data_IF_473878757022
#
_entry.id   IF_473878757022
#
_cell.length_a   1.000
_cell.length_b   1.000
_cell.length_c   1.000
_cell.angle_alpha   90.00
_cell.angle_beta   90.00
_cell.angle_gamma   90.00
#
_symmetry.space_group_name_H-M   'P 1'
#
loop_
_entity.id
_entity.type
_entity.pdbx_description
1 polymer ?
#
# COMPACT_ATOMS: atom_id res chain seq x y z
N UNK A 1 -16.91 -5.47 5.67
CA UNK A 1 -15.49 -4.55 5.00
C UNK A 1 -15.04 -3.75 5.56
N UNK A 2 -13.59 -3.81 6.61
CA UNK A 2 -12.83 -3.23 7.52
C UNK A 2 -11.63 -2.67 6.31
N UNK A 3 -12.57 -1.40 6.31
CA UNK A 3 -11.56 -0.10 5.51
C UNK A 3 -10.05 0.28 6.68
N UNK A 4 -9.07 0.73 6.64
CA UNK A 4 -8.11 0.89 7.08
C UNK A 4 -7.62 2.21 6.32
N UNK A 5 -6.28 2.75 7.14
CA UNK A 5 -5.75 3.68 6.43
C UNK A 5 -4.17 3.51 6.47
N UNK A 6 -3.57 4.27 4.95
CA UNK A 6 -2.39 4.20 4.75
C UNK A 6 -1.86 5.38 5.24
N UNK A 7 -0.73 5.49 6.34
CA UNK A 7 -0.43 6.67 7.34
C UNK A 7 0.94 7.54 6.34
N UNK A 8 1.01 7.56 4.76
CA UNK A 8 1.88 8.25 4.38
C UNK A 8 0.57 9.37 4.13
N UNK A 9 -0.86 8.98 4.24
CA UNK A 9 -1.99 10.24 4.17
C UNK A 9 -1.67 11.12 5.29
N UNK A 10 -1.12 10.89 6.68
CA UNK A 10 -0.82 11.84 7.54
C UNK A 10 0.52 12.02 7.95
N UNK A 11 1.15 11.69 7.15
CA UNK A 11 3.18 11.44 7.31
C UNK A 11 3.32 13.11 7.96
N UNK A 12 2.62 13.94 7.58
CA UNK A 12 3.00 15.16 8.29
C UNK A 12 3.17 15.73 9.67
N UNK A 13 1.42 15.18 10.16
CA UNK A 13 1.18 15.07 11.79
C UNK A 13 2.11 14.11 12.31
N UNK A 14 1.82 13.02 11.53
CA UNK A 14 2.65 11.12 12.30
C UNK A 14 3.91 11.82 12.77
N UNK A 15 4.82 13.02 12.01
CA UNK A 15 5.97 12.88 11.99
C UNK A 15 6.24 13.83 13.40
N UNK A 16 5.38 14.89 13.73
CA UNK A 16 5.15 15.33 15.01
C UNK A 16 4.58 14.88 15.93
N UNK A 17 3.85 13.27 15.98
CA UNK A 17 3.39 12.46 17.11
C UNK A 17 2.75 11.81 16.29
N UNK A 18 2.74 10.23 16.30
CA UNK A 18 1.99 9.11 16.13
C UNK A 18 0.73 9.03 16.73
N UNK A 19 0.62 9.60 18.29
CA UNK A 19 -0.17 9.62 18.70
C UNK A 19 -1.47 10.33 18.43
N UNK A 20 -1.17 11.39 18.25
CA UNK A 20 -1.95 12.83 18.17
C UNK A 20 -2.68 12.50 16.86
N UNK A 21 -1.68 12.05 15.65
CA UNK A 21 -2.47 11.63 14.11
C UNK A 21 -3.14 10.55 14.16
N UNK A 22 -3.16 9.60 15.10
CA UNK A 22 -3.92 8.47 14.81
C UNK A 22 -5.28 8.64 15.67
N UNK A 23 -4.81 9.82 16.67
CA UNK A 23 -6.49 9.37 17.30
C UNK A 23 -7.52 10.39 16.67
N UNK A 24 -7.66 11.31 15.65
CA UNK A 24 -8.94 11.88 14.97
C UNK A 24 -9.12 10.84 13.76
N UNK A 25 -8.52 9.44 13.88
CA UNK A 25 -9.14 9.07 12.64
C UNK A 25 -9.36 7.80 13.30
N UNK A 26 -9.11 7.23 14.69
CA UNK A 26 -9.34 6.65 15.73
C UNK A 26 -10.96 6.82 15.84
N UNK A 27 -11.30 8.26 16.36
CA UNK A 27 -12.21 8.70 16.96
C UNK A 27 -13.12 8.94 15.32
N UNK A 28 -13.15 8.77 14.15
CA UNK A 28 -13.95 8.67 12.75
C UNK A 28 -13.98 7.27 12.93
N UNK A 29 -13.95 6.19 13.57
CA UNK A 29 -14.14 4.84 13.54
C UNK A 29 -13.16 3.71 13.18
N UNK A 30 -12.13 4.57 12.08
CA UNK A 30 -11.06 3.69 11.60
C UNK A 30 -10.17 2.76 13.53
N UNK A 31 -9.91 1.72 12.53
CA UNK A 31 -9.93 0.66 13.21
C UNK A 31 -8.65 -0.41 12.57
N UNK A 32 -8.03 0.05 11.28
CA UNK A 32 -6.80 -0.85 10.46
C UNK A 32 -6.31 0.54 9.83
N UNK A 33 -4.94 0.13 10.12
CA UNK A 33 -3.58 0.94 9.68
C UNK A 33 -2.33 0.21 9.39
N UNK A 34 -2.47 0.80 8.01
CA UNK A 34 -1.00 0.52 7.34
C UNK A 34 0.06 1.50 7.70
N UNK A 35 1.04 1.07 8.61
CA UNK A 35 2.00 2.08 8.76
C UNK A 35 2.81 2.31 7.69
N UNK A 36 3.12 3.19 7.72
CA UNK A 36 4.10 3.86 6.71
C UNK A 36 5.06 5.05 7.03
N UNK A 37 6.61 5.47 6.81
CA UNK A 37 6.50 6.65 6.86
C UNK A 37 7.18 7.17 8.26
N UNK A 38 7.11 6.56 8.71
CA UNK A 38 8.28 6.21 10.40
C UNK A 38 9.21 5.71 10.50
N UNK A 39 10.03 5.80 11.52
CA UNK A 39 11.48 4.75 11.57
C UNK A 39 10.88 3.56 12.55
N UNK A 40 10.99 2.41 11.95
CA UNK A 40 10.76 1.22 12.20
C UNK A 40 11.39 0.27 13.55
N UNK A 41 11.51 1.07 14.69
CA UNK A 41 12.70 1.51 16.01
C UNK A 41 11.42 0.60 16.90
N UNK A 42 12.21 0.42 18.04
CA UNK A 42 11.06 -0.38 19.50
C UNK A 42 10.69 0.63 20.12
N UNK A 43 10.79 2.24 20.01
CA UNK A 43 10.02 3.60 20.70
C UNK A 43 8.91 3.63 20.10
N UNK A 44 8.69 3.89 18.70
CA UNK A 44 7.79 3.54 17.63
C UNK A 44 6.82 2.59 17.82
N UNK A 45 7.38 1.51 17.64
CA UNK A 45 6.70 0.21 18.25
C UNK A 45 5.99 -0.01 19.88
N UNK A 46 6.55 0.63 20.21
CA UNK A 46 5.45 0.28 21.79
C UNK A 46 4.63 1.37 21.57
N UNK A 47 4.92 2.93 20.92
CA UNK A 47 3.81 4.00 21.22
C UNK A 47 2.45 3.32 20.43
N UNK A 48 2.79 2.52 19.31
CA UNK A 48 1.60 2.08 18.50
C UNK A 48 0.82 0.77 18.87
N UNK A 49 1.82 -0.36 20.13
CA UNK A 49 1.29 -0.88 20.92
C UNK A 49 0.37 -0.41 21.52
N UNK A 50 0.65 0.80 22.67
CA UNK A 50 -0.04 1.59 23.19
C UNK A 50 -1.79 1.74 22.88
N UNK A 51 -1.78 2.45 21.44
CA UNK A 51 -3.07 2.47 20.81
C UNK A 51 -3.25 1.60 20.25
N UNK A 52 -2.71 0.15 20.01
CA UNK A 52 -3.51 -0.93 19.98
C UNK A 52 -4.52 -1.35 21.04
N UNK A 53 -3.75 -1.59 22.25
CA UNK A 53 -4.49 -1.84 23.59
C UNK A 53 -5.33 -1.03 24.34
N UNK A 54 -5.02 0.48 23.96
CA UNK A 54 -6.05 1.31 24.39
C UNK A 54 -7.11 1.41 23.68
N UNK A 55 -7.09 1.56 22.20
CA UNK A 55 -8.23 1.75 20.83
C UNK A 55 -8.73 0.79 20.14
N UNK A 56 -7.96 -0.79 20.77
CA UNK A 56 -8.34 -2.15 19.42
C UNK A 56 -8.56 -1.42 18.51
N UNK A 57 -7.44 -0.75 18.11
CA UNK A 57 -6.89 -1.01 16.31
C UNK A 57 -5.79 -2.10 16.00
N UNK A 58 -5.62 -2.27 14.99
CA UNK A 58 -5.02 -3.06 14.41
C UNK A 58 -3.63 -3.04 13.37
N UNK A 59 -2.75 -3.15 13.01
CA UNK A 59 -1.29 -3.33 12.39
C UNK A 59 -2.10 -3.65 10.96
N UNK A 60 -2.42 -3.56 9.90
CA UNK A 60 -2.76 -4.57 8.81
C UNK A 60 -1.54 -4.62 8.08
N UNK A 61 -0.49 -4.22 8.13
CA UNK A 61 0.54 -4.02 7.28
C UNK A 61 1.45 -3.06 7.83
N UNK A 62 2.95 -3.06 7.62
CA UNK A 62 3.84 -1.95 7.54
C UNK A 62 4.56 -1.95 6.09
N UNK A 63 4.90 -0.44 5.32
CA UNK A 63 5.03 -0.09 4.64
C UNK A 63 6.98 0.15 4.67
N UNK A 64 7.68 -0.94 4.11
CA UNK A 64 9.03 -0.41 4.69
C UNK A 64 9.43 -0.20 3.60
N UNK A 65 10.81 0.51 3.17
CA UNK A 65 11.84 1.35 2.27
C UNK A 65 12.41 -0.17 2.14
N UNK A 66 12.88 -0.22 0.56
CA UNK A 66 13.64 -1.75 0.40
C UNK A 66 14.94 -1.99 1.04
N UNK A 67 15.49 -0.66 1.32
CA UNK A 67 16.84 -0.63 1.79
C UNK A 67 17.05 -1.60 3.33
N UNK A 68 15.72 -0.97 4.31
CA UNK A 68 15.44 -1.68 5.66
C UNK A 68 14.66 -3.20 5.36
N UNK A 69 13.89 -3.20 4.36
CA UNK A 69 13.72 -4.24 4.40
C UNK A 69 14.67 -5.72 3.98
N UNK A 70 15.98 -5.58 3.55
CA UNK A 70 16.88 -6.40 3.23
C UNK A 70 18.15 -5.90 3.71
N UNK A 71 18.57 -5.05 4.64
CA UNK A 71 19.69 -4.57 5.64
C UNK A 71 19.21 -4.49 6.76
N UNK A 72 17.96 -4.64 7.81
CA UNK A 72 17.39 -4.08 8.83
C UNK A 72 16.07 -4.83 9.08
N UNK A 73 16.22 -6.93 9.08
CA UNK A 73 15.70 -7.45 8.79
C UNK A 73 15.00 -8.28 10.63
N UNK A 74 16.35 -7.86 11.18
CA UNK A 74 15.73 -7.88 12.69
C UNK A 74 14.89 -6.90 13.30
N UNK A 75 15.57 -5.65 12.86
CA UNK A 75 14.33 -4.49 13.74
C UNK A 75 12.87 -4.20 12.73
N UNK A 76 12.98 -4.64 11.89
CA UNK A 76 11.47 -5.35 11.18
C UNK A 76 10.85 -5.98 11.85
N UNK A 77 11.20 -7.46 12.25
CA UNK A 77 10.64 -8.55 12.78
C UNK A 77 10.36 -8.05 14.21
N UNK A 78 11.32 -7.39 14.67
CA UNK A 78 10.98 -7.09 16.08
C UNK A 78 9.45 -5.97 16.26
N UNK A 79 9.64 -4.84 15.48
CA UNK A 79 8.39 -4.03 15.15
C UNK A 79 7.67 -4.55 15.08
N UNK A 80 7.32 -5.95 14.51
CA UNK A 80 6.25 -6.85 13.98
C UNK A 80 5.69 -7.26 14.84
N UNK A 81 6.41 -7.92 15.77
CA UNK A 81 5.98 -8.74 17.39
C UNK A 81 5.94 -7.88 17.96
N UNK A 82 6.23 -6.52 18.30
CA UNK A 82 5.60 -5.70 19.33
C UNK A 82 4.07 -5.39 18.75
N UNK A 83 4.19 -5.12 17.38
CA UNK A 83 2.48 -4.34 16.96
C UNK A 83 1.78 -5.74 16.30
N UNK A 84 2.26 -6.71 16.80
CA UNK A 84 1.11 -8.12 16.40
C UNK A 84 1.01 -8.01 14.64
N UNK A 85 1.64 -7.57 13.97
CA UNK A 85 2.10 -7.08 12.57
C UNK A 85 2.43 -8.57 11.88
N UNK A 86 1.89 -8.80 10.85
CA UNK A 86 2.15 -10.21 9.78
C UNK A 86 2.36 -9.88 9.00
N UNK A 87 2.54 -8.71 7.67
CA UNK A 87 2.37 -8.14 6.87
C UNK A 87 3.98 -6.90 6.38
N UNK A 88 4.96 -7.33 6.31
CA UNK A 88 5.69 -6.70 5.59
C UNK A 88 5.83 -5.99 4.12
N UNK A 89 5.56 -4.81 3.91
CA UNK A 89 5.38 -4.41 2.48
C UNK A 89 6.68 -3.50 1.54
N UNK A 90 6.93 -4.18 0.99
CA UNK A 90 8.35 -3.30 0.33
C UNK A 90 7.63 -2.11 -0.60
N UNK A 91 7.66 -0.86 -0.18
CA UNK A 91 7.56 0.27 -0.59
C UNK A 91 7.54 0.67 -1.92
N UNK A 92 8.08 0.39 -2.99
CA UNK A 92 8.67 0.93 -4.19
C UNK A 92 9.85 0.29 -4.35
N UNK A 93 10.06 0.44 -6.16
CA UNK A 93 11.43 -0.51 -6.86
C UNK A 93 12.80 0.55 -5.81
N UNK A 94 14.18 0.25 -5.74
CA UNK A 94 15.11 0.69 -5.56
C UNK A 94 15.38 1.77 -6.78
N UNK A 95 15.44 3.27 -6.26
CA UNK A 95 16.13 4.07 -7.15
C UNK A 95 17.04 3.57 -8.22
N UNK A 96 17.88 3.02 -7.93
CA UNK A 96 18.98 1.48 -8.92
C UNK A 96 18.24 1.45 -10.11
N UNK A 97 16.78 0.92 -9.30
CA UNK A 97 16.32 -0.07 -11.01
C UNK A 97 15.29 0.81 -11.69
N UNK A 98 14.95 2.22 -11.00
CA UNK A 98 14.18 3.13 -11.34
C UNK A 98 15.05 3.72 -12.38
N UNK A 99 16.03 4.11 -11.84
CA UNK A 99 17.16 5.72 -12.99
C UNK A 99 18.35 4.72 -13.63
N UNK A 100 18.43 3.06 -13.18
CA UNK A 100 19.42 2.61 -13.80
C UNK A 100 19.62 1.77 -15.00
N UNK A 101 20.01 0.54 -15.32
CA UNK A 101 19.89 -0.37 -16.19
C UNK A 101 18.72 -1.08 -16.03
N UNK A 102 18.27 -1.86 -16.84
CA UNK A 102 17.38 -3.24 -16.44
C UNK A 102 17.79 -4.47 -15.69
N UNK A 103 19.17 -4.61 -16.17
CA UNK A 103 20.00 -5.24 -15.38
C UNK A 103 19.37 -5.41 -13.47
N UNK A 104 19.98 -3.95 -13.32
CA UNK A 104 19.47 -3.69 -11.80
C UNK A 104 17.70 -4.06 -11.59
N UNK A 105 17.13 -3.82 -12.59
CA UNK A 105 15.92 -4.37 -12.22
C UNK A 105 16.28 -5.98 -12.08
N UNK A 106 16.71 -6.77 -12.74
CA UNK A 106 15.99 -8.31 -12.76
C UNK A 106 17.28 -8.64 -11.75
N UNK A 107 18.43 -8.08 -11.13
CA UNK A 107 19.39 -8.38 -10.14
C UNK A 107 18.09 -8.09 -9.05
N UNK A 108 17.38 -7.20 -8.68
CA UNK A 108 16.59 -7.16 -7.68
C UNK A 108 15.58 -7.87 -7.49
N UNK A 109 15.09 -8.22 -8.51
CA UNK A 109 13.90 -9.25 -8.42
C UNK A 109 13.65 -10.74 -8.49
N UNK A 110 14.88 -11.07 -9.05
CA UNK A 110 15.71 -11.89 -8.13
C UNK A 110 15.92 -12.95 -6.94
N UNK A 111 16.15 -11.78 -6.13
CA UNK A 111 16.34 -11.52 -4.89
C UNK A 111 14.63 -11.44 -3.86
N UNK A 112 13.94 -11.23 -4.43
CA UNK A 112 12.20 -10.75 -3.58
C UNK A 112 12.06 -12.66 -3.15
N UNK A 113 12.39 -13.55 -4.08
CA UNK A 113 11.56 -14.92 -3.58
C UNK A 113 12.76 -15.35 -1.96
N UNK A 114 14.02 -15.00 -2.08
CA UNK A 114 14.44 -15.00 -1.47
C UNK A 114 14.44 -14.61 -0.02
N UNK A 115 14.20 -13.10 -0.15
CA UNK A 115 13.53 -12.17 1.07
C UNK A 115 12.42 -13.05 1.49
N UNK A 116 10.82 -13.30 0.56
CA UNK A 116 10.38 -13.54 1.16
C UNK A 116 10.39 -15.00 2.03
N UNK A 117 11.18 -15.80 1.91
CA UNK A 117 11.20 -16.90 2.83
C UNK A 117 12.14 -16.55 4.14
N UNK A 118 12.32 -15.70 4.07
CA UNK A 118 13.58 -14.74 5.39
C UNK A 118 12.28 -14.37 6.28
N UNK A 119 11.28 -13.05 5.87
CA UNK A 119 9.96 -12.75 6.22
C UNK A 119 9.34 -14.28 7.15
N UNK A 120 9.00 -14.92 6.15
CA UNK A 120 8.18 -16.28 6.40
C UNK A 120 8.35 -16.97 7.47
N UNK A 121 9.85 -17.56 7.25
CA UNK A 121 10.02 -17.99 9.18
C UNK A 121 9.91 -17.56 10.10
N UNK A 122 9.52 -16.03 10.18
CA UNK A 122 9.20 -15.25 11.00
C UNK A 122 7.82 -14.93 11.36
N UNK A 123 6.83 -15.92 10.46
CA UNK A 123 5.58 -15.91 10.72
C UNK A 123 5.12 -14.50 10.24
N UNK A 124 5.50 -13.74 8.91
CA UNK A 124 5.67 -12.67 8.07
C UNK A 124 5.43 -13.00 7.01
N UNK A 125 4.36 -12.53 6.62
CA UNK A 125 4.10 -12.23 4.72
C UNK A 125 4.93 -11.10 4.35
N UNK A 126 5.50 -11.01 3.48
CA UNK A 126 6.15 -10.16 2.33
C UNK A 126 5.44 -9.90 1.24
N UNK A 127 4.94 -8.28 0.96
CA UNK A 127 4.70 -8.46 -0.43
C UNK A 127 5.38 -6.76 -1.17
N UNK A 128 5.15 -6.81 -1.83
CA UNK A 128 5.66 -5.82 -3.12
C UNK A 128 4.37 -4.63 -3.61
N UNK A 129 4.65 -3.29 -3.36
CA UNK A 129 3.68 -2.17 -3.82
C UNK A 129 4.52 -1.57 -4.58
N UNK A 130 3.40 -1.48 -6.18
CA UNK A 130 3.99 -0.65 -7.06
C UNK A 130 3.80 0.67 -6.89
N UNK A 131 3.88 1.22 -8.39
CA UNK A 131 3.95 2.50 -8.44
C UNK A 131 3.81 2.77 -10.21
N UNK A 132 3.59 3.47 -10.98
CA UNK A 132 3.94 4.32 -12.21
C UNK A 132 5.59 3.07 -12.46
N UNK A 133 6.25 3.11 -12.38
CA UNK A 133 7.49 2.36 -12.57
C UNK A 133 7.63 1.23 -13.19
N UNK A 134 6.64 0.50 -12.56
CA UNK A 134 6.76 -1.04 -12.99
C UNK A 134 5.67 -1.19 -14.60
N UNK A 135 5.44 -0.04 -14.22
CA UNK A 135 4.72 -0.30 -16.20
C UNK A 135 4.80 0.43 -17.24
N UNK A 136 6.56 0.90 -16.91
CA UNK A 136 7.77 1.10 -17.81
C UNK A 136 7.51 -0.22 -18.76
N UNK A 137 8.08 -0.11 -20.20
CA UNK A 137 7.90 -1.10 -21.15
C UNK A 137 9.76 -1.23 -21.15
N UNK A 138 10.29 -2.13 -21.35
CA UNK A 138 11.71 -3.01 -21.10
C UNK A 138 12.00 -3.19 -22.46
N UNK A 139 13.39 -3.91 -22.90
CA UNK A 139 13.89 -3.56 -24.37
C UNK A 139 13.25 -4.53 -25.03
N UNK A 140 12.89 -5.86 -24.02
CA UNK A 140 12.19 -7.07 -24.57
C UNK A 140 10.40 -6.83 -24.69
N UNK A 141 10.05 -5.69 -24.75
CA UNK A 141 8.51 -5.40 -25.02
C UNK A 141 7.71 -5.89 -23.82
N UNK A 142 7.97 -5.99 -23.11
CA UNK A 142 7.29 -6.24 -21.44
C UNK A 142 7.51 -5.55 -20.46
N UNK A 143 6.16 -5.35 -20.13
CA UNK A 143 6.52 -4.24 -18.73
C UNK A 143 7.42 -4.93 -17.79
N UNK A 144 7.94 -4.02 -16.72
CA UNK A 144 8.28 -4.65 -15.59
C UNK A 144 7.59 -5.29 -14.45
N UNK A 145 6.37 -4.92 -14.51
CA UNK A 145 5.31 -5.55 -13.60
C UNK A 145 4.63 -6.52 -14.71
N UNK A 146 4.86 -7.23 -15.27
CA UNK A 146 4.58 -8.42 -16.02
C UNK A 146 5.64 -9.12 -15.67
N UNK A 147 7.55 -8.94 -16.15
CA UNK A 147 8.39 -9.79 -15.37
C UNK A 147 8.55 -9.72 -14.19
N UNK A 148 8.11 -8.46 -13.38
CA UNK A 148 8.02 -9.04 -11.71
C UNK A 148 7.09 -10.13 -11.28
N UNK A 149 5.70 -10.63 -12.14
CA UNK A 149 5.10 -11.33 -11.77
C UNK A 149 5.59 -12.60 -12.15
N UNK A 150 5.97 -12.97 -13.44
CA UNK A 150 6.04 -13.63 -13.91
C UNK A 150 7.07 -14.71 -13.07
N UNK A 151 8.42 -13.66 -13.03
CA UNK A 151 10.11 -14.29 -12.67
C UNK A 151 9.96 -14.47 -11.19
N UNK A 152 8.76 -13.85 -10.42
CA UNK A 152 8.78 -14.32 -9.06
C UNK A 152 7.52 -14.88 -8.52
N UNK A 153 7.79 -16.01 -7.79
CA UNK A 153 6.49 -17.41 -7.05
C UNK A 153 5.85 -17.45 -5.72
N UNK A 154 7.01 -16.25 -5.11
CA UNK A 154 6.39 -16.35 -3.51
C UNK A 154 5.47 -14.80 -3.11
N UNK A 155 6.58 -14.05 -3.46
CA UNK A 155 6.28 -12.31 -3.34
C UNK A 155 4.52 -12.15 -3.67
N UNK A 156 4.38 -11.54 -2.48
CA UNK A 156 3.10 -11.28 -3.00
C UNK A 156 2.62 -9.73 -2.91
N UNK A 157 1.32 -9.38 -3.47
CA UNK A 157 1.35 -7.86 -3.84
C UNK A 157 0.22 -6.84 -3.09
N UNK A 158 0.94 -5.63 -3.22
CA UNK A 158 -0.11 -4.80 -2.85
C UNK A 158 -0.65 -4.12 -4.15
N UNK A 159 -1.81 -4.01 -4.09
CA UNK A 159 -2.27 -3.10 -5.78
C UNK A 159 -2.48 -1.18 -4.81
N UNK A 160 -2.30 -0.77 -6.06
CA UNK A 160 -2.23 0.62 -6.03
C UNK A 160 -3.15 1.19 -7.33
N UNK A 161 -4.67 1.48 -7.24
CA UNK A 161 -5.45 1.87 -8.06
C UNK A 161 -5.06 3.01 -8.93
N UNK A 162 -4.88 3.93 -7.61
CA UNK A 162 -3.67 5.13 -8.58
C UNK A 162 -2.78 4.96 -9.60
N UNK A 163 -1.92 4.35 -9.09
CA UNK A 163 -0.89 4.43 -9.96
C UNK A 163 -1.14 3.44 -11.56
N UNK A 164 -1.94 2.32 -11.26
CA UNK A 164 -2.31 1.54 -12.31
C UNK A 164 -3.46 2.35 -13.41
N UNK A 165 -3.95 3.14 -13.06
CA UNK A 165 -4.87 3.98 -13.78
C UNK A 165 -4.43 5.08 -14.09
N UNK A 166 -3.64 5.82 -13.44
CA UNK A 166 -2.31 7.12 -13.64
C UNK A 166 -1.40 6.49 -14.94
N UNK A 167 -1.41 4.94 -15.44
CA UNK A 167 -0.20 4.34 -16.21
C UNK A 167 -1.40 3.73 -17.55
N UNK A 168 -2.55 3.92 -17.68
CA UNK A 168 -3.80 3.41 -18.61
C UNK A 168 -4.02 2.15 -18.39
N UNK A 169 -3.65 1.34 -16.82
CA UNK A 169 -4.39 -0.06 -16.92
C UNK A 169 -5.38 0.36 -16.17
N UNK A 170 -6.26 -0.38 -16.13
CA UNK A 170 -7.80 -0.80 -15.74
C UNK A 170 -7.41 -1.65 -14.47
N UNK A 171 -7.54 -0.86 -13.03
CA UNK A 171 -7.26 -1.65 -11.66
C UNK A 171 -7.37 -2.84 -11.65
N UNK A 172 -8.73 -3.11 -12.18
CA UNK A 172 -9.43 -4.17 -11.74
C UNK A 172 -8.79 -5.77 -13.00
N UNK A 173 -8.49 -4.95 -13.94
CA UNK A 173 -7.52 -5.94 -14.72
C UNK A 173 -6.11 -6.83 -13.99
N UNK A 174 -5.61 -5.35 -13.32
CA UNK A 174 -4.38 -5.74 -12.48
C UNK A 174 -4.57 -6.85 -11.69
N UNK A 175 -5.63 -6.43 -10.83
CA UNK A 175 -6.04 -7.14 -9.48
C UNK A 175 -6.17 -8.86 -10.10
N UNK A 176 -6.92 -9.17 -11.27
CA UNK A 176 -7.02 -10.36 -11.76
C UNK A 176 -5.42 -11.22 -12.49
N UNK A 177 -4.87 -10.32 -12.41
CA UNK A 177 -3.26 -10.54 -13.18
C UNK A 177 -2.48 -10.96 -11.73
N UNK A 178 -2.37 -10.25 -10.77
CA UNK A 178 -1.72 -10.52 -9.46
C UNK A 178 -2.50 -11.79 -9.01
N UNK A 179 -4.25 -11.91 -8.97
CA UNK A 179 -4.95 -13.48 -8.46
C UNK A 179 -4.20 -13.37 -7.03
N UNK A 180 -4.27 -15.29 -6.50
CA UNK A 180 -3.94 -15.18 -5.34
C UNK A 180 -2.98 -14.83 -4.72
N UNK A 181 -2.08 -14.07 -4.98
CA UNK A 181 -0.42 -13.22 -4.53
C UNK A 181 -1.06 -11.61 -4.16
N UNK A 182 -2.47 -10.94 -4.73
CA UNK A 182 -2.73 -10.04 -3.79
C UNK A 182 -3.31 -10.24 -2.90
N UNK A 183 -2.70 -9.54 -1.88
CA UNK A 183 -2.96 -9.19 -0.25
C UNK A 183 -3.72 -8.04 0.37
N UNK A 184 -3.23 -6.72 -0.41
CA UNK A 184 -3.96 -5.57 0.39
C UNK A 184 -4.40 -4.50 -1.27
N UNK A 185 -5.16 -3.69 -0.78
CA UNK A 185 -5.37 -2.71 -1.43
C UNK A 185 -4.96 -1.23 -1.26
N UNK A 186 -4.04 -0.40 -1.57
CA UNK A 186 -4.39 1.35 -1.79
C UNK A 186 -5.66 1.71 -2.15
N UNK A 187 -6.72 1.89 -1.93
CA UNK A 187 -7.49 2.46 -2.07
C UNK A 187 -7.43 3.63 -2.76
N UNK A 188 -7.05 4.29 -3.91
CA UNK A 188 -6.66 5.81 -3.90
C UNK A 188 -7.35 6.41 -6.15
N UNK A 189 -8.00 6.82 -5.28
CA UNK A 189 -8.39 7.83 -6.30
C UNK A 189 -8.12 8.66 -7.26
N UNK A 190 -8.20 8.83 -8.76
CA UNK A 190 -7.48 9.79 -9.85
C UNK A 190 -8.54 11.27 -10.59
N UNK A 191 -8.01 11.86 -10.32
CA UNK A 191 -8.89 12.98 -11.72
C UNK A 191 -8.10 13.35 -12.54
N UNK A 192 -9.09 12.92 -13.79
CA UNK A 192 -8.71 12.98 -15.18
C UNK A 192 -8.85 14.51 -15.21
N UNK A 193 -7.64 15.49 -16.27
CA UNK A 193 -7.24 16.65 -16.80
C UNK A 193 -9.15 17.42 -16.35
N UNK A 194 -8.47 18.59 -15.42
CA UNK A 194 -9.62 19.94 -15.73
C UNK A 194 -9.43 20.33 -16.56
N UNK A 195 -10.17 20.46 -18.08
CA UNK A 195 -9.96 21.29 -19.37
C UNK A 195 -9.72 22.72 -18.68
N UNK A 196 -8.38 23.25 -19.35
CA UNK A 196 -7.98 24.76 -19.36
C UNK A 196 -7.14 24.71 -18.25
N UNK A 197 -6.38 23.95 -17.49
CA UNK A 197 -5.04 24.22 -16.21
C UNK A 197 -4.42 23.19 -16.46
N UNK A 198 -2.97 23.41 -16.99
CA UNK A 198 -2.08 22.03 -17.07
C UNK A 198 -1.85 21.14 -15.95
N UNK A 199 -2.75 20.93 -15.48
CA UNK A 199 -2.90 20.30 -14.18
C UNK A 199 -2.13 18.68 -14.45
N UNK A 200 -1.29 17.76 -13.99
CA UNK A 200 -1.30 16.39 -14.07
C UNK A 200 -2.46 15.89 -13.15
N UNK A 201 -3.03 14.80 -13.84
CA UNK A 201 -3.56 13.90 -13.00
C UNK A 201 -3.01 13.78 -11.23
N UNK A 202 -4.33 14.04 -10.65
CA UNK A 202 -3.73 14.29 -9.04
C UNK A 202 -5.20 13.51 -8.32
N UNK A 203 -4.61 13.27 -7.00
CA UNK A 203 -5.39 12.32 -6.23
C UNK A 203 -6.07 13.08 -5.78
N UNK A 204 -7.55 12.36 -6.14
CA UNK A 204 -9.03 12.91 -5.68
C UNK A 204 -9.35 12.24 -4.45
N UNK A 205 -10.49 13.12 -3.76
CA UNK A 205 -11.27 11.94 -2.31
C UNK A 205 -11.87 10.78 -3.30
N UNK A 206 -11.83 9.57 -2.92
CA UNK A 206 -12.46 8.67 -3.17
C UNK A 206 -13.84 9.06 -3.98
N UNK A 207 -14.36 8.44 -4.77
CA UNK A 207 -15.66 8.71 -5.48
C UNK A 207 -16.01 10.30 -6.00
N UNK A 208 -14.75 11.54 -5.18
CA UNK A 208 -14.75 12.01 -6.43
C UNK A 208 -14.08 12.17 -7.89
N UNK A 209 -13.07 11.20 -8.46
CA UNK A 209 -12.52 10.66 -9.32
C UNK A 209 -13.20 9.83 -10.42
N UNK A 210 -12.44 9.23 -10.72
CA UNK A 210 -12.70 8.33 -12.22
C UNK A 210 -12.82 7.21 -12.04
N UNK A 211 -12.18 6.05 -10.70
CA UNK A 211 -11.97 4.84 -10.48
C UNK A 211 -13.39 4.51 -9.72
N UNK A 212 -13.95 3.51 -10.65
CA UNK A 212 -15.08 2.59 -10.11
C UNK A 212 -14.90 1.76 -9.08
N UNK A 213 -14.70 2.02 -7.91
CA UNK A 213 -14.37 1.14 -6.45
C UNK A 213 -15.31 0.36 -6.31
N UNK A 214 -16.54 0.06 -6.63
CA UNK A 214 -17.34 -1.11 -6.71
C UNK A 214 -16.98 -2.50 -7.43
N UNK A 215 -16.66 -1.89 -8.62
CA UNK A 215 -15.81 -3.13 -9.45
C UNK A 215 -14.26 -3.51 -9.05
N UNK A 216 -13.70 -2.74 -8.38
CA UNK A 216 -12.32 -3.07 -7.44
C UNK A 216 -12.57 -3.70 -6.55
N UNK A 217 -13.79 -3.08 -5.37
CA UNK A 217 -13.58 -4.24 -4.24
C UNK A 217 -13.99 -5.57 -4.42
N UNK A 218 -15.03 -5.32 -5.50
CA UNK A 218 -15.63 -6.96 -6.10
C UNK A 218 -14.46 -7.80 -6.57
N UNK A 219 -13.99 -6.81 -7.30
CA UNK A 219 -12.48 -7.85 -8.26
C UNK A 219 -11.56 -8.33 -6.82
N UNK A 220 -11.69 -7.54 -6.00
CA UNK A 220 -10.16 -7.93 -5.25
C UNK A 220 -11.03 -8.98 -3.93
N UNK A 221 -12.29 -9.04 -4.06
CA UNK A 221 -12.79 -10.12 -2.92
C UNK A 221 -12.23 -11.80 -4.18
N UNK A 222 -13.18 -11.41 -4.70
CA UNK A 222 -12.69 -12.49 -5.89
C UNK A 222 -11.59 -13.13 -6.00
N UNK A 223 -10.09 -12.96 -5.79
CA UNK A 223 -8.76 -13.26 -5.62
C UNK A 223 -8.33 -13.93 -4.33
N UNK A 224 -9.22 -12.83 -2.83
CA UNK A 224 -9.01 -12.91 -1.72
C UNK A 224 -8.04 -12.74 -1.33
N UNK A 225 -8.77 -10.82 -1.69
CA UNK A 225 -7.81 -10.05 -1.27
C UNK A 225 -7.91 -9.68 0.42
N UNK A 226 -6.96 -9.46 1.31
CA UNK A 226 -6.84 -9.75 2.75
C UNK A 226 -7.49 -8.53 3.34
N UNK A 227 -6.98 -7.16 2.83
CA UNK A 227 -7.24 -5.88 3.87
C UNK A 227 -7.41 -4.90 2.37
N UNK A 228 -7.67 -3.42 2.52
CA UNK A 228 -8.11 -2.45 2.07
C UNK A 228 -7.18 -1.37 3.00
N UNK A 229 -6.96 -0.39 2.17
CA UNK A 229 -6.47 0.93 2.99
C UNK A 229 -6.80 2.46 2.41
N UNK A 230 -6.84 2.94 2.51
CA UNK A 230 -7.28 4.49 1.74
C UNK A 230 -6.10 5.38 1.86
N UNK A 231 -4.96 5.12 0.82
CA UNK A 231 -4.03 6.63 0.61
C UNK A 231 -4.58 7.47 -0.55
N UNK A 232 -4.08 9.04 0.36
CA UNK A 232 -4.02 10.13 -0.54
C UNK A 232 -3.21 11.00 -0.22
N UNK A 233 -2.85 11.98 -1.59
CA UNK A 233 -2.20 12.87 -1.18
C UNK A 233 -2.93 13.90 -1.11
N UNK A 234 -3.48 14.66 0.11
CA UNK A 234 -4.17 15.48 0.33
C UNK A 234 -3.31 16.81 1.16
N UNK A 235 -4.11 17.83 1.17
CA UNK A 235 -3.93 18.98 1.88
C UNK A 235 -4.44 19.21 3.51
N UNK A 236 -5.90 18.31 2.93
CA UNK A 236 -6.76 18.22 4.40
C UNK A 236 -6.99 16.45 4.44
N UNK A 237 -5.89 15.68 5.22
CA UNK A 237 -6.15 14.75 5.13
C UNK A 237 -6.98 14.45 5.70
N UNK A 238 -7.76 14.54 7.23
CA UNK A 238 -8.63 13.78 7.96
C UNK A 238 -10.04 14.44 7.78
N UNK A 239 -10.24 15.34 7.11
CA UNK A 239 -11.50 15.74 6.03
C UNK A 239 -11.76 14.66 4.66
N UNK A 240 -10.74 14.37 4.18
CA UNK A 240 -11.00 13.86 2.82
C UNK A 240 -10.80 12.11 3.17
N UNK A 241 -10.41 11.75 4.22
CA UNK A 241 -10.12 10.10 4.62
C UNK A 241 -11.57 9.83 5.06
N UNK A 242 -12.46 11.07 6.09
CA UNK A 242 -13.78 11.02 6.44
C UNK A 242 -14.71 10.68 4.76
N UNK A 243 -14.63 11.26 4.08
CA UNK A 243 -15.46 11.60 3.10
C UNK A 243 -15.31 10.61 2.20
N UNK A 244 -13.65 9.66 1.75
CA UNK A 244 -13.70 8.22 1.06
C UNK A 244 -13.93 7.64 1.80
N UNK A 245 -14.12 7.16 3.46
CA UNK A 245 -14.41 6.43 4.01
C UNK A 245 -15.82 6.14 4.03
N UNK A 246 -16.84 7.47 4.11
CA UNK A 246 -18.05 7.27 3.94
C UNK A 246 -18.61 6.75 2.27
N UNK A 247 -17.88 6.99 1.36
CA UNK A 247 -18.16 6.76 0.09
C UNK A 247 -18.29 5.16 0.19
N UNK A 248 -16.67 4.61 0.13
CA UNK A 248 -16.57 3.19 0.59
C UNK A 248 -17.40 2.76 1.53
N UNK A 249 -17.83 2.98 2.45
CA UNK A 249 -18.70 2.77 3.46
C UNK A 249 -20.08 1.90 2.52
N UNK A 250 -20.77 3.26 2.11
CA UNK A 250 -21.81 3.26 1.12
C UNK A 250 -21.74 2.38 -0.12
N UNK A 251 -20.85 2.06 -0.68
CA UNK A 251 -20.63 0.86 -1.55
C UNK A 251 -20.60 -0.76 -1.13
N UNK A 252 -20.12 -0.80 0.37
CA UNK A 252 -19.95 -2.63 0.64
C UNK A 252 -21.32 -2.33 1.20
N UNK A 253 -22.51 -1.68 1.50
CA UNK A 253 -23.96 -1.91 1.97
C UNK A 253 -24.90 -2.08 0.68
N UNK A 254 -24.13 -2.26 -0.20
CA UNK A 254 -25.04 -2.44 -1.66
C UNK A 254 -25.23 -3.73 -1.87
N UNK A 255 -24.54 -4.74 -1.04
CA UNK A 255 -24.71 -6.38 -0.81
C UNK A 255 -25.41 -6.83 0.01
#
# INVERSE_FOLDING_TARGET
MNIGVQTFTIRKAQKKSITNAYLPLIKQGIKSFEVARIDFNKKNALEIRSLIDKHGIEVSAIQVKPKYVFGAVNDIVEFCKITNCKRVVISMLPFSCILGSEDKFYSFISTLDKQYEIYEKQGITLAYHHHNWEYVTLSNGRRRMDELIEKTKKIKFVHDTYWSAKSGIDPTRQIKQFGNRLIGIHLRDLTLFKKGLDVPSRDSVIGEGVIDFYSVIKSAWSVGCEYFVIEQKTQNPYSDIKKSFRHLESIATKE
#
